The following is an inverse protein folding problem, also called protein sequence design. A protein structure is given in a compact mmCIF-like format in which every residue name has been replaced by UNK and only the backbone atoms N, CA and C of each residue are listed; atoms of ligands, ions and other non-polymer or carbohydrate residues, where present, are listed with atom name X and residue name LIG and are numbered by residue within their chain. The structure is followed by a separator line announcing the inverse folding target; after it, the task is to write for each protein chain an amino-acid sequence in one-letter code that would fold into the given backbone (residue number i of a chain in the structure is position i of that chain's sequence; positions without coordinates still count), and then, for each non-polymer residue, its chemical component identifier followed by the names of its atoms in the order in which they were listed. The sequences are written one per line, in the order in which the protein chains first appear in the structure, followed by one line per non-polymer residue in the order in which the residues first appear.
data_IF_847364159170
#
_entry.id   IF_847364159170
#
_cell.length_a   1.000
_cell.length_b   1.000
_cell.length_c   1.000
_cell.angle_alpha   90.00
_cell.angle_beta   90.00
_cell.angle_gamma   90.00
#
_symmetry.space_group_name_H-M   'P 1'
#
loop_
_entity.id
_entity.type
_entity.pdbx_description
1 polymer ?
#
# COMPACT_ATOMS: atom_id res chain seq x y z
N UNK A 1 -43.70 22.91 -32.19
CA UNK A 1 -44.70 22.46 -32.08
C UNK A 1 -44.29 21.63 -30.93
N UNK A 2 -45.46 21.74 -29.62
CA UNK A 2 -46.60 21.80 -29.28
C UNK A 2 -46.15 20.75 -27.88
N UNK A 3 -46.63 20.94 -26.68
CA UNK A 3 -47.49 21.34 -25.91
C UNK A 3 -47.12 20.27 -24.81
N UNK A 4 -47.06 20.17 -23.72
CA UNK A 4 -47.66 20.64 -22.53
C UNK A 4 -48.71 19.86 -21.62
N UNK A 5 -48.55 19.72 -20.55
CA UNK A 5 -49.56 19.89 -19.33
C UNK A 5 -49.36 18.95 -18.77
N UNK A 6 -49.57 18.69 -17.41
CA UNK A 6 -50.27 19.51 -16.28
C UNK A 6 -51.37 18.72 -15.45
N UNK A 7 -51.30 18.64 -14.22
CA UNK A 7 -52.06 18.45 -13.38
C UNK A 7 -51.39 17.43 -12.09
N UNK A 8 -51.17 17.94 -10.46
CA UNK A 8 -52.19 19.06 -9.88
C UNK A 8 -53.27 18.32 -8.90
N UNK A 9 -52.69 18.13 -7.66
CA UNK A 9 -53.08 18.17 -6.51
C UNK A 9 -54.78 17.29 -5.51
N UNK A 10 -54.14 17.05 -4.22
CA UNK A 10 -54.87 16.98 -3.42
C UNK A 10 -54.34 16.33 -2.39
N UNK A 11 -53.89 16.95 -1.14
CA UNK A 11 -54.21 17.30 0.17
C UNK A 11 -55.08 16.80 1.02
N UNK A 12 -54.15 16.48 1.92
CA UNK A 12 -54.92 16.95 3.62
C UNK A 12 -55.43 15.87 4.62
N UNK A 13 -55.32 15.49 5.90
CA UNK A 13 -56.59 15.49 6.84
C UNK A 13 -55.37 14.54 8.08
N UNK A 14 -55.31 15.40 8.80
CA UNK A 14 -55.67 16.16 10.23
C UNK A 14 -55.83 14.84 11.27
N UNK A 15 -55.58 15.22 12.43
CA UNK A 15 -56.56 15.26 13.96
C UNK A 15 -56.18 13.26 14.18
N UNK A 16 -56.14 13.33 15.34
CA UNK A 16 -55.86 14.03 16.67
C UNK A 16 -55.88 13.00 18.02
N UNK A 17 -55.44 13.19 18.83
CA UNK A 17 -55.23 13.63 20.25
C UNK A 17 -55.78 12.53 21.41
N UNK A 18 -54.80 12.64 22.33
CA UNK A 18 -54.98 12.84 23.72
C UNK A 18 -55.31 11.79 25.08
N UNK A 19 -54.75 11.54 26.10
CA UNK A 19 -54.99 11.35 26.69
C UNK A 19 -54.21 9.90 27.95
N UNK A 20 -53.91 9.95 28.73
CA UNK A 20 -53.81 10.15 29.73
C UNK A 20 -52.98 9.87 31.02
N UNK A 21 -52.47 10.84 32.56
CA UNK A 21 -51.87 9.85 33.18
C UNK A 21 -52.42 9.53 34.23
N UNK A 22 -51.59 8.37 34.93
CA UNK A 22 -51.82 7.50 35.81
C UNK A 22 -50.57 7.27 37.09
N UNK A 23 -50.27 8.17 37.90
CA UNK A 23 -49.42 7.56 38.80
C UNK A 23 -50.52 7.09 40.04
N UNK A 24 -49.52 6.46 40.42
CA UNK A 24 -49.72 5.64 42.09
C UNK A 24 -48.39 5.02 42.84
N UNK A 25 -47.99 5.63 43.70
CA UNK A 25 -46.88 5.05 44.72
C UNK A 25 -47.12 3.53 45.18
N UNK A 26 -46.04 3.35 45.98
CA UNK A 26 -46.40 1.91 46.84
C UNK A 26 -44.63 1.81 47.46
N UNK A 27 -44.71 1.95 48.73
CA UNK A 27 -43.60 2.16 49.44
C UNK A 27 -42.99 0.51 50.04
N UNK A 28 -42.14 0.08 50.08
CA UNK A 28 -41.48 -0.43 51.19
C UNK A 28 -40.76 -1.82 51.00
N UNK A 29 -39.37 -1.62 51.63
CA UNK A 29 -39.03 -2.70 52.57
C UNK A 29 -37.76 -3.17 51.78
N UNK A 30 -36.40 -2.66 52.99
CA UNK A 30 -35.39 -3.49 53.06
C UNK A 30 -35.14 -5.06 53.60
N UNK A 31 -34.11 -5.46 52.76
CA UNK A 31 -33.46 -6.44 53.38
C UNK A 31 -31.92 -6.37 52.76
N UNK A 32 -31.01 -6.04 53.68
CA UNK A 32 -29.43 -6.06 52.92
C UNK A 32 -29.43 -7.62 52.90
N UNK A 33 -28.08 -8.48 52.39
CA UNK A 33 -27.02 -8.96 52.95
C UNK A 33 -26.32 -10.22 51.39
N UNK A 34 -25.24 -9.79 51.21
CA UNK A 34 -24.06 -10.78 51.03
C UNK A 34 -23.63 -10.25 49.94
N UNK A 35 -22.56 -9.58 49.86
CA UNK A 35 -21.58 -9.74 48.83
C UNK A 35 -20.60 -11.49 48.56
N UNK A 36 -20.94 -11.86 47.49
CA UNK A 36 -19.91 -12.68 46.97
C UNK A 36 -19.50 -12.12 45.42
N UNK A 37 -18.06 -11.41 45.64
CA UNK A 37 -17.27 -10.74 44.33
C UNK A 37 -17.18 -12.06 43.24
N UNK A 38 -17.63 -12.02 42.14
CA UNK A 38 -16.91 -12.10 41.13
C UNK A 38 -16.25 -11.01 39.86
N UNK A 39 -15.12 -11.10 40.12
CA UNK A 39 -14.59 -9.93 39.39
C UNK A 39 -14.32 -10.68 38.06
N UNK A 40 -15.36 -11.00 37.26
CA UNK A 40 -15.26 -11.62 35.69
C UNK A 40 -14.77 -10.37 34.62
N UNK A 41 -13.62 -10.74 34.45
CA UNK A 41 -12.94 -9.87 33.77
C UNK A 41 -13.54 -9.86 31.98
N UNK A 42 -14.00 -8.48 31.89
CA UNK A 42 -14.78 -7.78 30.71
C UNK A 42 -13.63 -7.70 30.02
N UNK A 43 -12.44 -7.50 29.72
CA UNK A 43 -11.32 -7.03 29.13
C UNK A 43 -10.66 -8.13 27.59
N UNK A 44 -11.91 -9.25 27.58
CA UNK A 44 -11.74 -10.25 26.01
C UNK A 44 -13.05 -9.57 25.05
N UNK A 45 -13.91 -9.19 25.08
CA UNK A 45 -14.70 -9.03 24.13
C UNK A 45 -14.31 -7.37 23.37
N UNK A 46 -13.68 -7.26 23.61
CA UNK A 46 -13.47 -5.31 22.60
C UNK A 46 -12.17 -6.09 21.42
N UNK A 47 -11.22 -6.89 22.60
CA UNK A 47 -10.11 -7.22 21.73
C UNK A 47 -10.08 -8.35 20.37
N UNK A 48 -11.33 -9.46 20.55
CA UNK A 48 -11.91 -10.67 20.06
C UNK A 48 -12.61 -9.49 19.03
N UNK A 49 -13.53 -8.59 19.25
CA UNK A 49 -14.32 -7.59 18.05
C UNK A 49 -13.34 -7.45 16.92
N UNK A 50 -12.50 -6.52 17.78
CA UNK A 50 -11.67 -6.33 16.55
C UNK A 50 -10.83 -7.04 15.35
N UNK A 51 -10.35 -7.84 16.49
CA UNK A 51 -9.36 -9.16 15.57
C UNK A 51 -10.24 -9.65 14.63
N UNK A 52 -11.36 -9.88 14.88
CA UNK A 52 -12.39 -10.56 14.04
C UNK A 52 -12.59 -9.45 12.54
N UNK A 53 -12.55 -7.89 12.50
CA UNK A 53 -12.94 -7.15 11.94
C UNK A 53 -11.38 -6.97 11.40
N UNK A 54 -10.29 -6.81 11.32
CA UNK A 54 -8.95 -6.99 11.13
C UNK A 54 -8.70 -8.02 10.40
N UNK A 55 -9.21 -9.34 10.74
CA UNK A 55 -9.22 -10.57 9.63
C UNK A 55 -10.32 -10.28 8.56
N UNK A 56 -11.73 -9.98 9.09
CA UNK A 56 -12.23 -9.54 7.80
C UNK A 56 -11.32 -9.04 6.42
N UNK A 57 -10.98 -7.61 7.42
CA UNK A 57 -10.29 -6.65 6.34
C UNK A 57 -9.67 -7.26 5.35
N UNK A 58 -8.57 -8.13 6.06
CA UNK A 58 -7.36 -8.80 5.81
C UNK A 58 -8.50 -10.16 4.66
N UNK A 59 -9.32 -10.85 4.50
CA UNK A 59 -9.75 -11.34 3.22
C UNK A 59 -10.38 -10.61 2.28
N UNK A 60 -10.97 -9.31 2.31
CA UNK A 60 -11.48 -8.46 1.10
C UNK A 60 -10.46 -8.11 0.54
N UNK A 61 -9.23 -7.65 1.24
CA UNK A 61 -8.40 -6.92 0.93
C UNK A 61 -7.67 -8.30 -0.29
N UNK A 62 -7.26 -9.16 0.57
CA UNK A 62 -6.79 -10.63 -0.36
C UNK A 62 -7.68 -10.52 -1.77
N UNK A 63 -8.84 -11.10 -1.23
CA UNK A 63 -9.59 -11.14 -2.79
C UNK A 63 -9.89 -10.06 -3.58
N UNK A 64 -9.79 -8.69 -3.37
CA UNK A 64 -9.87 -8.10 -4.06
C UNK A 64 -8.47 -7.45 -4.82
N UNK A 65 -7.72 -8.17 -4.04
CA UNK A 65 -5.98 -8.57 -5.56
C UNK A 65 -6.11 -9.77 -6.01
N UNK A 66 -6.93 -10.76 -5.98
CA UNK A 66 -7.38 -11.77 -6.25
C UNK A 66 -7.89 -10.97 -7.80
N UNK A 67 -9.12 -10.64 -7.62
CA UNK A 67 -10.09 -10.26 -8.71
C UNK A 67 -8.96 -9.02 -9.55
N UNK A 68 -8.26 -7.82 -8.76
CA UNK A 68 -8.08 -6.97 -9.91
C UNK A 68 -6.66 -7.51 -10.49
N UNK A 69 -5.89 -8.63 -10.34
CA UNK A 69 -5.04 -9.21 -11.04
C UNK A 69 -5.77 -9.73 -12.49
N UNK A 70 -7.22 -10.43 -12.05
CA UNK A 70 -7.57 -11.09 -13.13
C UNK A 70 -8.45 -10.82 -14.40
N UNK A 71 -8.77 -9.06 -13.56
CA UNK A 71 -9.54 -8.29 -14.40
C UNK A 71 -9.09 -6.88 -14.82
N UNK A 72 -8.12 -6.47 -13.78
CA UNK A 72 -7.99 -5.53 -13.38
C UNK A 72 -8.69 -4.30 -12.84
N UNK A 73 -8.12 -3.48 -12.64
CA UNK A 73 -9.16 -2.31 -11.91
C UNK A 73 -10.27 -2.00 -12.27
N UNK A 74 -9.90 -1.32 -13.41
CA UNK A 74 -11.47 -0.73 -14.33
C UNK A 74 -12.84 -1.82 -14.01
N UNK A 75 -12.62 -3.14 -14.98
CA UNK A 75 -13.30 -4.21 -14.64
C UNK A 75 -13.85 -4.92 -13.67
N UNK A 76 -13.31 -4.33 -12.23
CA UNK A 76 -13.49 -5.21 -11.09
C UNK A 76 -14.56 -4.32 -10.87
N UNK A 77 -15.31 -5.12 -9.42
CA UNK A 77 -16.24 -4.83 -8.86
C UNK A 77 -16.81 -5.48 -7.52
N UNK A 78 -17.38 -4.59 -6.50
CA UNK A 78 -17.75 -4.94 -5.32
C UNK A 78 -18.13 -6.09 -5.46
N UNK A 79 -18.64 -6.66 -6.23
CA UNK A 79 -19.68 -7.45 -6.36
C UNK A 79 -19.00 -8.70 -6.35
N UNK A 80 -18.15 -8.80 -7.31
CA UNK A 80 -17.26 -9.65 -7.65
C UNK A 80 -16.21 -10.38 -6.59
N UNK A 81 -15.44 -9.38 -5.94
CA UNK A 81 -14.28 -8.91 -4.50
C UNK A 81 -15.54 -9.64 -3.69
N UNK A 82 -16.67 -9.45 -3.55
CA UNK A 82 -17.39 -9.69 -2.55
C UNK A 82 -17.45 -11.59 -2.66
N UNK A 83 -18.14 -12.17 -3.26
CA UNK A 83 -17.82 -13.27 -4.36
C UNK A 83 -16.48 -14.01 -4.29
N UNK A 84 -15.74 -13.57 -4.25
CA UNK A 84 -14.23 -13.92 -4.25
C UNK A 84 -13.81 -13.98 -2.97
N UNK A 85 -14.45 -13.10 -2.03
CA UNK A 85 -14.35 -13.33 -0.51
C UNK A 85 -14.96 -13.98 0.21
N UNK A 86 -16.16 -14.62 -0.71
CA UNK A 86 -16.97 -15.75 0.28
C UNK A 86 -18.20 -15.30 1.07
N UNK A 87 -18.23 -13.47 1.05
CA UNK A 87 -19.02 -12.99 1.66
C UNK A 87 -20.42 -12.23 0.72
N UNK A 88 -21.32 -12.08 1.80
CA UNK A 88 -22.39 -11.10 0.82
C UNK A 88 -21.87 -9.57 1.03
N UNK A 89 -22.48 -9.08 -0.28
CA UNK A 89 -22.14 -7.75 -0.85
C UNK A 89 -22.67 -6.60 0.68
N UNK A 90 -23.69 -7.14 0.87
CA UNK A 90 -23.86 -6.13 2.51
C UNK A 90 -22.60 -6.27 3.40
N UNK A 91 -22.18 -7.22 3.18
CA UNK A 91 -21.16 -7.65 4.84
C UNK A 91 -19.77 -6.75 4.34
N UNK A 92 -19.63 -7.04 2.51
CA UNK A 92 -18.26 -5.88 2.31
C UNK A 92 -18.56 -4.52 2.43
N UNK A 93 -19.95 -4.23 2.18
CA UNK A 93 -20.52 -3.05 2.37
C UNK A 93 -20.01 -2.12 3.81
N UNK A 94 -20.37 -3.06 4.53
CA UNK A 94 -19.92 -2.62 6.02
C UNK A 94 -18.24 -2.05 6.44
N UNK A 95 -17.67 -2.84 5.32
CA UNK A 95 -16.49 -2.32 5.82
C UNK A 95 -15.82 -1.42 5.13
N UNK A 96 -16.17 -1.39 3.56
CA UNK A 96 -15.42 -0.76 2.49
C UNK A 96 -17.01 -0.44 1.59
N UNK A 97 -17.01 1.70 1.62
CA UNK A 97 -18.06 1.95 0.78
C UNK A 97 -18.15 1.72 -0.43
N UNK A 98 -16.81 1.43 -0.55
CA UNK A 98 -16.81 1.51 -2.76
C UNK A 98 -16.10 0.70 -3.25
N UNK A 99 -15.73 0.24 -4.25
CA UNK A 99 -13.97 -0.08 -4.71
C UNK A 99 -13.34 0.45 -5.04
N UNK A 100 -13.11 2.20 -4.56
CA UNK A 100 -12.12 2.59 -4.61
C UNK A 100 -11.45 2.82 -3.01
N UNK A 101 -12.59 2.86 -2.10
CA UNK A 101 -11.86 2.56 -0.76
C UNK A 101 -11.35 1.11 -0.39
N UNK A 102 -11.61 0.36 -1.31
CA UNK A 102 -10.65 -1.37 -1.06
C UNK A 102 -9.52 -0.77 -2.04
N UNK A 103 -9.36 -0.24 -3.41
CA UNK A 103 -7.98 -0.21 -3.45
C UNK A 103 -7.37 1.01 -3.33
N UNK A 104 -7.25 1.84 -2.43
CA UNK A 104 -6.92 3.02 -1.50
C UNK A 104 -6.15 1.77 -0.23
N UNK A 105 -6.99 0.97 0.74
CA UNK A 105 -6.24 0.56 1.93
C UNK A 105 -5.36 -0.64 1.31
N UNK A 106 -5.95 -1.43 -0.08
CA UNK A 106 -5.12 -2.14 -0.57
C UNK A 106 -3.35 -1.47 -0.99
N UNK A 107 -4.19 -0.49 -1.96
CA UNK A 107 -2.51 0.20 -2.52
C UNK A 107 -1.53 0.78 -0.86
N UNK A 108 -2.35 1.64 -0.14
CA UNK A 108 -1.87 1.99 1.11
C UNK A 108 -0.67 0.58 1.70
N UNK A 109 -1.28 -0.61 1.90
CA UNK A 109 -0.61 -1.84 2.42
C UNK A 109 0.17 -1.98 1.76
N UNK A 110 0.16 -2.55 0.20
CA UNK A 110 1.37 -2.91 -0.66
C UNK A 110 2.41 -1.88 -1.13
N UNK A 111 2.49 -0.49 -0.89
CA UNK A 111 3.30 0.54 -1.09
C UNK A 111 3.98 0.82 0.67
N UNK A 112 3.09 0.38 1.54
CA UNK A 112 4.40 0.55 3.12
C UNK A 112 5.12 -1.24 3.01
N UNK A 113 4.74 -2.21 2.61
CA UNK A 113 5.63 -3.45 2.28
C UNK A 113 6.28 -2.64 1.34
N UNK A 114 6.30 -2.61 0.34
CA UNK A 114 7.63 -1.83 -0.64
C UNK A 114 8.54 -1.05 -0.27
N UNK A 115 8.05 -0.38 0.74
CA UNK A 115 9.01 0.70 1.48
C UNK A 115 9.88 -0.32 2.40
N UNK A 116 9.33 -0.84 2.96
CA UNK A 116 10.39 -1.76 3.69
C UNK A 116 10.91 -2.44 3.32
N UNK A 117 10.60 -3.12 1.82
CA UNK A 117 11.37 -4.01 1.26
C UNK A 117 12.71 -3.47 0.41
N UNK A 118 12.06 -2.29 -0.05
CA UNK A 118 12.90 -1.50 -0.99
C UNK A 118 13.79 -0.68 0.73
N UNK A 119 13.83 -0.56 1.72
CA UNK A 119 14.72 -0.02 2.52
C UNK A 119 15.80 -0.80 3.16
N UNK A 120 15.30 -1.73 3.13
CA UNK A 120 16.40 -3.54 3.63
C UNK A 120 17.06 -3.71 2.54
N UNK A 121 16.68 -3.41 1.16
CA UNK A 121 17.49 -3.99 0.12
C UNK A 121 18.63 -2.79 -0.01
N UNK A 122 18.52 -1.21 0.41
CA UNK A 122 19.35 -0.69 0.25
C UNK A 122 20.20 0.02 1.44
N UNK A 123 19.94 -1.03 2.67
CA UNK A 123 21.51 -1.22 3.77
C UNK A 123 22.55 -0.89 3.58
N UNK A 124 23.42 0.00 4.03
CA UNK A 124 24.89 0.28 3.91
C UNK A 124 25.41 -1.09 3.50
N UNK A 125 25.41 -2.32 4.59
CA UNK A 125 26.01 -3.72 4.42
C UNK A 125 25.82 -4.11 3.26
N UNK A 126 24.60 -4.18 2.51
CA UNK A 126 24.34 -4.35 1.15
C UNK A 126 25.19 -3.53 -0.14
N UNK A 127 25.23 -2.82 0.00
CA UNK A 127 26.21 -0.92 -0.56
C UNK A 127 27.22 -1.50 -0.42
N UNK A 128 27.64 -2.34 0.84
CA UNK A 128 29.36 -2.56 0.56
C UNK A 128 29.86 -3.84 -0.29
N UNK A 129 29.04 -4.60 -0.47
CA UNK A 129 29.24 -5.46 -1.20
C UNK A 129 30.34 -5.47 -2.51
N UNK A 130 30.96 -6.36 -3.13
CA UNK A 130 31.20 -6.33 -4.75
C UNK A 130 29.56 -5.90 -5.40
N UNK A 131 30.22 -5.47 -6.45
CA UNK A 131 28.92 -4.62 -7.81
C UNK A 131 28.24 -6.22 -7.61
N UNK A 132 28.60 -7.04 -8.42
CA UNK A 132 27.84 -8.18 -8.64
C UNK A 132 26.66 -8.80 -7.59
N UNK A 133 27.51 -8.54 -5.98
CA UNK A 133 26.86 -9.23 -5.14
C UNK A 133 26.24 -8.39 -4.77
N UNK A 134 26.17 -7.05 -4.87
CA UNK A 134 25.14 -5.74 -4.47
C UNK A 134 23.77 -6.01 -5.12
N UNK A 135 24.32 -6.07 -6.72
CA UNK A 135 23.15 -6.06 -7.51
C UNK A 135 21.98 -7.04 -6.82
N UNK A 136 22.92 -8.21 -6.91
CA UNK A 136 22.04 -9.49 -5.98
C UNK A 136 21.25 -8.84 -4.67
N UNK A 137 21.71 -8.62 -3.91
CA UNK A 137 21.01 -8.34 -2.53
C UNK A 137 20.32 -6.92 -2.56
N UNK A 138 20.10 -6.22 -3.50
CA UNK A 138 19.32 -5.59 -3.91
C UNK A 138 18.23 -5.42 -4.57
N UNK A 139 18.25 -6.05 -6.25
CA UNK A 139 17.21 -6.56 -6.98
C UNK A 139 16.64 -8.02 -6.86
N UNK A 140 17.00 -8.95 -6.22
CA UNK A 140 16.20 -10.16 -5.64
C UNK A 140 15.25 -9.55 -4.46
N UNK A 141 15.17 -8.83 -3.78
CA UNK A 141 14.26 -8.47 -2.51
C UNK A 141 12.65 -7.49 -3.61
N UNK A 142 13.62 -7.04 -4.71
CA UNK A 142 11.96 -5.76 -4.71
C UNK A 142 11.45 -7.06 -6.16
N UNK A 143 12.57 -7.63 -6.70
CA UNK A 143 11.69 -9.13 -7.58
C UNK A 143 10.78 -9.72 -7.28
N UNK A 144 11.35 -10.22 -6.17
CA UNK A 144 10.78 -11.31 -5.22
C UNK A 144 9.02 -10.88 -4.78
N UNK A 145 9.18 -9.32 -4.60
CA UNK A 145 7.73 -8.72 -4.06
C UNK A 145 6.71 -8.43 -4.78
N UNK A 146 7.42 -7.72 -6.05
CA UNK A 146 6.64 -7.80 -7.20
C UNK A 146 6.23 -9.45 -8.10
N UNK A 147 6.91 -10.51 -7.72
CA UNK A 147 6.43 -11.75 -8.11
C UNK A 147 4.67 -12.17 -7.06
N UNK A 148 5.29 -12.05 -5.69
CA UNK A 148 4.52 -12.08 -4.92
C UNK A 148 3.27 -11.28 -4.95
N UNK A 149 3.25 -10.36 -4.88
CA UNK A 149 1.94 -9.08 -5.15
C UNK A 149 1.54 -8.38 -6.46
N UNK A 150 1.56 -9.34 -7.41
CA UNK A 150 0.82 -8.64 -8.82
C UNK A 150 0.00 -8.02 -8.83
N UNK A 151 -0.85 -7.08 -7.80
CA UNK A 151 -1.73 -6.68 -7.79
C UNK A 151 -1.02 -5.41 -8.00
N UNK A 152 0.13 -5.10 -6.73
CA UNK A 152 1.06 -4.02 -6.92
C UNK A 152 1.02 -3.49 -8.19
N UNK A 153 1.35 -3.99 -9.58
CA UNK A 153 1.88 -3.52 -10.37
C UNK A 153 0.27 -3.44 -11.24
N UNK A 154 -0.51 -4.32 -10.98
CA UNK A 154 -2.31 -3.27 -11.33
C UNK A 154 -2.58 -2.27 -11.36
N UNK A 155 -2.53 -1.65 -9.35
CA UNK A 155 -2.26 -0.67 -8.82
C UNK A 155 -1.79 0.66 -9.15
N UNK A 156 -0.23 0.27 -9.43
CA UNK A 156 0.84 1.19 -9.23
C UNK A 156 0.64 1.62 -11.29
N UNK A 157 0.34 0.94 -12.35
CA UNK A 157 0.59 1.01 -13.72
C UNK A 157 -1.22 1.12 -14.11
N UNK A 158 -1.94 0.76 -13.43
CA UNK A 158 -3.14 0.50 -14.27
C UNK A 158 -3.88 1.74 -14.56
N UNK A 159 -4.72 1.79 -15.73
CA UNK A 159 -5.88 2.47 -15.81
C UNK A 159 -6.75 2.95 -14.94
N UNK A 160 -7.06 4.47 -14.90
CA UNK A 160 -8.52 4.84 -13.79
C UNK A 160 -8.10 4.54 -12.75
N UNK A 161 -6.69 4.47 -11.74
CA UNK A 161 -6.37 4.11 -10.80
C UNK A 161 -6.84 5.06 -9.73
N UNK A 162 -7.23 5.03 -8.20
CA UNK A 162 -7.62 6.57 -7.48
C UNK A 162 -6.18 7.50 -7.86
N UNK A 163 -6.51 8.39 -7.76
CA UNK A 163 -5.34 9.42 -7.93
C UNK A 163 -4.60 9.98 -6.46
N UNK A 164 -5.19 9.13 -5.41
CA UNK A 164 -4.12 9.48 -4.60
C UNK A 164 -3.50 8.33 -4.30
N UNK A 165 -3.24 7.12 -4.66
CA UNK A 165 -2.53 6.12 -5.34
C UNK A 165 -1.22 6.28 -6.33
N UNK A 166 -2.06 7.12 -7.44
CA UNK A 166 -0.81 7.64 -8.20
C UNK A 166 -0.09 8.37 -7.43
N UNK A 167 -0.36 9.63 -6.70
CA UNK A 167 0.77 10.42 -6.09
C UNK A 167 1.62 10.01 -4.89
N UNK A 168 1.12 8.78 -4.67
CA UNK A 168 2.29 8.11 -3.18
C UNK A 168 2.71 7.29 -4.09
N UNK A 169 2.87 6.73 -5.55
CA UNK A 169 3.46 6.04 -6.14
C UNK A 169 4.65 6.70 -6.70
N UNK A 170 4.52 8.36 -6.98
CA UNK A 170 4.36 9.07 -7.63
C UNK A 170 6.30 9.43 -7.21
N UNK A 171 5.80 9.74 -5.62
CA UNK A 171 6.82 9.99 -4.64
C UNK A 171 7.71 9.11 -3.98
N UNK A 172 7.24 7.88 -4.62
CA UNK A 172 8.10 6.66 -3.75
C UNK A 172 9.15 6.69 -4.84
N UNK A 173 8.65 6.22 -6.35
CA UNK A 173 9.48 6.66 -7.71
C UNK A 173 10.34 7.77 -7.49
N UNK A 174 10.23 8.92 -7.15
CA UNK A 174 11.11 10.20 -6.86
C UNK A 174 12.62 9.25 -5.84
N UNK A 175 11.55 8.91 -4.32
CA UNK A 175 12.17 8.25 -3.53
C UNK A 175 13.32 7.36 -3.84
N UNK A 176 13.08 6.89 -4.69
CA UNK A 176 13.67 5.48 -5.17
C UNK A 176 14.71 6.16 -5.85
N UNK A 177 14.63 6.80 -7.25
CA UNK A 177 15.51 7.81 -7.68
C UNK A 177 16.89 8.31 -7.13
N UNK A 178 16.33 9.27 -6.19
CA UNK A 178 17.14 9.73 -5.31
C UNK A 178 18.00 8.96 -4.54
N UNK A 179 17.53 7.74 -3.74
CA UNK A 179 18.70 7.34 -3.16
C UNK A 179 19.29 6.74 -4.17
N UNK A 180 19.25 6.54 -5.34
CA UNK A 180 19.96 5.48 -6.42
C UNK A 180 20.97 6.45 -6.59
N UNK A 181 20.61 7.46 -6.85
CA UNK A 181 21.61 9.03 -7.09
C UNK A 181 22.77 9.25 -6.08
N UNK A 182 22.27 9.36 -4.96
CA UNK A 182 22.98 8.89 -3.13
C UNK A 182 24.33 7.85 -3.37
N UNK A 183 23.35 6.62 -3.93
CA UNK A 183 24.63 5.22 -4.00
C UNK A 183 25.43 5.78 -5.32
N UNK A 184 25.13 5.81 -6.57
CA UNK A 184 25.94 6.25 -7.16
C UNK A 184 27.36 7.56 -7.30
N UNK A 185 26.73 8.29 -6.51
CA UNK A 185 27.73 9.88 -6.32
C UNK A 185 28.75 9.37 -5.13
N UNK A 186 28.24 8.05 -4.42
CA UNK A 186 29.58 7.36 -3.24
C UNK A 186 30.42 7.15 -4.10
N UNK A 187 29.51 6.44 -5.43
CA UNK A 187 30.77 5.46 -6.53
C UNK A 187 31.85 6.36 -7.13
N UNK A 188 31.07 7.55 -7.39
CA UNK A 188 31.32 7.99 -8.83
C UNK A 188 30.79 9.69 -8.24
N UNK A 189 32.58 9.98 -7.23
CA UNK A 189 32.90 11.24 -6.45
C UNK A 189 33.06 12.96 -7.48
N UNK A 190 33.42 12.06 -8.18
CA UNK A 190 34.18 13.37 -8.81
C UNK A 190 33.52 13.60 -10.75
N UNK A 191 31.99 12.72 -10.53
CA UNK A 191 31.14 12.95 -11.66
C UNK A 191 29.94 13.88 -11.37
N UNK A 192 29.61 14.75 -12.88
CA UNK A 192 28.77 15.67 -12.26
C UNK A 192 27.20 15.26 -12.38
N UNK A 193 26.87 16.38 -11.15
CA UNK A 193 25.32 15.26 -10.92
C UNK A 193 24.29 14.96 -12.03
N UNK A 194 24.31 16.23 -13.17
CA UNK A 194 23.43 15.58 -14.02
C UNK A 194 24.09 14.40 -15.08
N UNK A 195 24.87 13.91 -14.95
CA UNK A 195 25.19 13.00 -15.15
C UNK A 195 24.75 11.23 -14.20
N UNK A 196 25.19 11.69 -12.99
CA UNK A 196 24.20 10.89 -12.07
C UNK A 196 23.06 10.67 -12.54
N UNK A 197 22.17 11.29 -12.08
CA UNK A 197 20.70 11.55 -13.11
C UNK A 197 20.77 10.71 -13.91
N UNK A 198 21.27 11.01 -14.96
CA UNK A 198 21.06 10.37 -16.28
C UNK A 198 21.02 8.75 -16.08
N UNK A 199 22.66 8.27 -15.26
CA UNK A 199 23.00 6.86 -14.89
C UNK A 199 21.72 6.62 -14.07
N UNK A 200 20.99 6.81 -12.44
CA UNK A 200 20.36 6.65 -12.42
C UNK A 200 18.76 6.26 -12.77
N UNK A 201 18.43 7.24 -13.74
CA UNK A 201 17.26 6.92 -14.79
C UNK A 201 17.59 6.14 -15.50
N UNK A 202 18.82 5.81 -16.53
CA UNK A 202 18.95 4.65 -17.06
C UNK A 202 18.53 3.45 -16.30
N UNK A 203 19.05 2.95 -14.98
CA UNK A 203 19.22 2.03 -14.10
C UNK A 203 17.21 2.19 -13.81
N UNK A 204 17.07 2.67 -13.30
CA UNK A 204 15.40 2.33 -13.20
C UNK A 204 15.28 1.65 -14.29
N UNK A 205 15.04 2.62 -15.53
CA UNK A 205 14.13 2.65 -16.78
C UNK A 205 14.74 1.02 -17.31
N UNK A 206 15.53 0.54 -16.75
CA UNK A 206 15.65 -1.46 -17.51
C UNK A 206 15.46 -1.76 -16.47
N UNK A 207 15.57 -1.73 -15.20
CA UNK A 207 14.66 -2.19 -13.83
C UNK A 207 13.46 -2.33 -14.68
N UNK A 208 12.96 -1.60 -14.06
CA UNK A 208 11.33 -1.66 -14.61
C UNK A 208 11.19 -2.76 -15.74
N UNK A 209 11.65 -2.20 -17.09
CA UNK A 209 11.56 -2.86 -18.25
C UNK A 209 11.59 -4.21 -17.86
N UNK A 210 12.98 -4.68 -17.32
CA UNK A 210 13.20 -5.94 -17.15
C UNK A 210 11.86 -6.74 -16.15
N UNK A 211 11.93 -5.90 -15.61
CA UNK A 211 10.07 -6.39 -14.33
C UNK A 211 8.86 -6.59 -15.17
N UNK A 212 8.74 -5.94 -16.07
CA UNK A 212 7.90 -6.35 -16.62
C UNK A 212 7.62 -7.33 -17.98
N UNK A 213 9.05 -7.70 -18.35
CA UNK A 213 8.89 -9.22 -19.07
C UNK A 213 9.23 -10.50 -17.73
N UNK A 214 9.84 -10.31 -16.81
CA UNK A 214 9.65 -11.13 -15.18
C UNK A 214 8.39 -11.33 -14.86
N UNK A 215 7.67 -10.16 -14.95
CA UNK A 215 6.26 -10.43 -14.46
C UNK A 215 5.09 -11.21 -15.87
N UNK A 216 5.46 -11.44 -16.56
CA UNK A 216 5.33 -11.63 -17.77
C UNK A 216 5.38 -13.30 -18.18
N UNK A 217 6.17 -13.60 -17.61
CA UNK A 217 6.50 -15.47 -17.55
C UNK A 217 6.94 -15.77 -15.94
N UNK A 218 6.65 -17.35 -16.31
CA UNK A 218 7.15 -18.29 -14.75
C UNK A 218 8.01 -19.33 -15.08
N UNK A 219 8.51 -19.84 -13.82
CA UNK A 219 9.22 -21.05 -13.78
C UNK A 219 11.00 -20.33 -14.42
N UNK A 220 11.46 -21.51 -15.16
CA UNK A 220 13.13 -21.38 -15.68
C UNK A 220 12.78 -20.45 -16.53
N UNK A 221 11.45 -19.80 -17.24
CA UNK A 221 11.91 -18.68 -18.50
C UNK A 221 11.80 -17.48 -17.32
N UNK A 222 11.39 -17.35 -16.42
CA UNK A 222 11.39 -15.83 -15.42
C UNK A 222 12.57 -16.33 -14.60
N UNK A 223 13.49 -17.26 -14.33
CA UNK A 223 14.55 -16.96 -13.30
C UNK A 223 15.64 -16.80 -14.66
N UNK A 224 15.36 -16.83 -16.19
CA UNK A 224 16.08 -17.02 -16.97
C UNK A 224 16.67 -14.94 -17.31
N UNK A 225 15.66 -14.50 -17.40
CA UNK A 225 15.02 -13.18 -17.56
C UNK A 225 15.49 -12.21 -16.31
N UNK A 226 15.34 -12.83 -15.36
CA UNK A 226 16.07 -12.13 -13.87
C UNK A 226 17.57 -12.37 -13.97
N UNK A 227 17.84 -13.40 -14.45
CA UNK A 227 19.52 -13.29 -14.88
C UNK A 227 20.08 -12.36 -16.19
N UNK A 228 19.47 -12.10 -16.71
CA UNK A 228 19.75 -11.12 -18.44
C UNK A 228 19.68 -9.76 -17.65
N UNK A 229 18.37 -9.71 -17.00
CA UNK A 229 18.56 -8.23 -16.06
C UNK A 229 19.73 -7.67 -15.16
N UNK A 230 20.16 -8.39 -14.75
CA UNK A 230 21.20 -8.15 -13.65
C UNK A 230 22.28 -8.56 -14.32
N UNK A 231 22.63 -9.17 -15.34
CA UNK A 231 23.90 -9.06 -16.60
C UNK A 231 23.81 -7.71 -16.94
N UNK A 232 22.62 -7.53 -17.63
CA UNK A 232 22.59 -5.76 -18.38
C UNK A 232 23.05 -5.07 -17.38
N UNK A 233 22.42 -4.96 -16.18
CA UNK A 233 22.72 -4.23 -14.97
C UNK A 233 24.17 -3.91 -14.57
N UNK A 234 25.09 -5.25 -14.58
CA UNK A 234 25.70 -6.09 -14.05
C UNK A 234 27.48 -5.24 -15.54
N UNK A 235 27.03 -5.65 -16.55
CA UNK A 235 27.32 -4.71 -17.38
C UNK A 235 27.64 -3.62 -17.88
N UNK A 236 26.63 -2.79 -17.53
CA UNK A 236 26.53 -1.48 -17.96
C UNK A 236 26.99 -0.74 -16.81
N UNK A 237 27.30 -1.31 -15.36
CA UNK A 237 27.67 -0.41 -13.99
C UNK A 237 29.33 -0.86 -13.81
N UNK A 238 29.34 -1.57 -14.34
CA UNK A 238 31.01 -2.56 -14.18
C UNK A 238 32.27 -1.55 -14.93
N UNK A 239 31.87 -0.50 -16.48
CA UNK A 239 32.96 0.31 -17.16
C UNK A 239 33.00 1.61 -15.92
N UNK A 240 31.89 1.72 -15.47
CA UNK A 240 31.27 3.17 -14.71
C UNK A 240 32.06 3.00 -13.04
N UNK A 241 31.61 2.18 -12.40
CA UNK A 241 31.93 2.27 -10.97
C UNK A 241 33.50 0.96 -10.61
N UNK A 242 33.59 0.04 -11.55
CA UNK A 242 35.06 -0.45 -11.42
C UNK A 242 34.99 -1.58 -10.15
N UNK A 243 36.08 -1.18 -9.77
CA UNK A 243 36.34 -2.03 -8.16
C UNK A 243 36.48 -1.03 -7.30
N UNK A 244 35.91 -0.10 -7.46
CA UNK A 244 35.88 0.97 -6.58
C UNK A 244 34.89 0.85 -5.53
N UNK A 245 35.44 0.75 -4.19
CA UNK A 245 34.41 0.38 -2.89
C UNK A 245 33.98 1.89 -2.46
N UNK A 246 32.23 1.61 -2.23
CA UNK A 246 31.68 2.81 -1.89
C UNK A 246 32.07 3.72 -0.76
N UNK A 247 32.55 4.93 -0.94
CA UNK A 247 32.96 6.00 -0.13
C UNK A 247 31.72 6.06 0.56
N UNK A 248 31.91 5.79 2.01
CA UNK A 248 30.78 6.78 3.06
C UNK A 248 30.22 8.51 2.21
N UNK A 249 28.74 7.90 2.30
CA UNK A 249 28.60 10.01 2.04
C UNK A 249 29.51 10.89 2.93
N UNK A 250 30.77 11.28 2.48
CA UNK A 250 31.27 12.60 3.60
C UNK A 250 29.98 13.51 4.22
N UNK A 251 29.87 13.04 5.97
CA UNK A 251 29.15 13.43 6.54
C UNK A 251 29.49 15.20 6.04
N UNK A 252 28.38 16.30 6.06
CA UNK A 252 27.90 17.73 5.76
C UNK A 252 29.21 18.05 6.87
N UNK A 253 29.33 18.93 6.98
CA UNK A 253 30.20 19.65 7.90
C UNK A 253 28.84 20.51 8.86
N UNK A 254 29.18 20.20 10.22
CA UNK A 254 28.22 20.54 10.85
C UNK A 254 28.26 22.20 11.09
N UNK A 255 26.99 22.65 10.79
CA UNK A 255 27.37 23.85 10.63
C UNK A 255 27.22 24.64 11.89
N UNK A 256 27.98 25.04 12.97
CA UNK A 256 28.44 25.72 13.90
C UNK A 256 27.42 26.22 13.94
N UNK A 257 27.03 26.76 15.23
CA UNK A 257 26.21 27.60 16.09
C UNK A 257 26.64 28.73 15.83
N UNK A 258 25.83 29.74 15.22
CA UNK A 258 25.71 31.05 15.58
C UNK A 258 26.19 31.71 17.07
N UNK A 259 27.84 31.88 16.76
CA UNK A 259 28.37 32.96 18.11
C UNK A 259 27.41 33.92 18.29
N UNK A 260 26.38 33.91 19.53
CA UNK A 260 25.97 34.95 20.20
C UNK A 260 27.06 36.05 20.61
N UNK A 261 26.41 37.24 19.79
CA UNK A 261 26.98 38.56 21.02
C UNK A 261 25.81 39.21 21.32
#
# INVERSE_FOLDING_TARGET
MSEARSGATGAAGRKGATGDAGATEGKGATKAAHASGSAGTTAGRPRRRQARGEARIAQLLKAAASVFCATGYTAASTNAIAREAGVSPGTLYQFFPNKEAIAVELGDQLLGRWRETYGAAFLPDNLALPLDRMLDATLDPLITFNCENPAFTVLMHGSEIPGVIIREHDTLHTTMLTRVEAVLGGYLPDTPSAEITRIATMIFILFKAGLDVIMAHEGKEREAYIKELKTVLLRYLEPLVGDRPLRAPSAAPATAPPNGR
#
